data_IF_331335813603
#
_entry.id   IF_331335813603
#
_cell.length_a   1.000
_cell.length_b   1.000
_cell.length_c   1.000
_cell.angle_alpha   90.00
_cell.angle_beta   90.00
_cell.angle_gamma   90.00
#
_symmetry.space_group_name_H-M   'P 1'
#
loop_
_entity.id
_entity.type
_entity.pdbx_description
1 polymer ?
#
# COMPACT_ATOMS: atom_id res chain seq x y z
N UNK A 1 14.23 1.41 -3.10
CA UNK A 1 13.28 2.10 -1.29
C UNK A 1 13.08 0.78 -1.43
N UNK A 2 13.08 0.66 -0.03
CA UNK A 2 12.17 -0.61 0.54
C UNK A 2 10.67 -0.31 1.55
N UNK A 3 9.55 -0.74 1.35
CA UNK A 3 8.36 -0.36 1.63
C UNK A 3 8.38 -1.44 2.75
N UNK A 4 8.20 -0.66 4.00
CA UNK A 4 8.16 -1.91 5.50
C UNK A 4 6.74 -1.54 6.09
N UNK A 5 6.18 -2.28 6.83
CA UNK A 5 4.99 -2.59 7.89
C UNK A 5 5.00 -1.14 8.58
N UNK A 6 5.59 -0.27 8.89
CA UNK A 6 5.78 0.38 9.74
C UNK A 6 5.40 2.10 9.20
N UNK A 7 5.33 1.69 7.66
CA UNK A 7 5.18 3.12 7.10
C UNK A 7 3.87 3.43 6.70
N UNK A 8 3.16 4.58 7.06
CA UNK A 8 1.83 4.80 6.89
C UNK A 8 1.42 4.63 5.25
N UNK A 9 0.12 3.97 5.15
CA UNK A 9 -0.66 3.84 3.94
C UNK A 9 0.01 5.11 3.12
N UNK A 10 -0.38 6.40 3.62
CA UNK A 10 -0.03 7.64 3.07
C UNK A 10 1.35 8.15 2.49
N UNK A 11 2.32 7.63 3.26
CA UNK A 11 3.64 7.88 2.92
C UNK A 11 4.28 6.95 1.78
N UNK A 12 3.65 5.68 1.83
CA UNK A 12 3.78 5.01 0.71
C UNK A 12 3.29 5.24 -0.18
N UNK A 13 1.66 5.39 -0.59
CA UNK A 13 1.38 6.24 -1.96
C UNK A 13 1.75 7.61 -2.06
N UNK A 14 2.22 8.23 -1.38
CA UNK A 14 3.25 9.33 -1.45
C UNK A 14 4.62 9.25 -2.23
N UNK A 15 4.92 8.19 -1.83
CA UNK A 15 6.73 7.20 -2.47
C UNK A 15 6.26 6.76 -3.70
N UNK A 16 4.82 5.91 -3.84
CA UNK A 16 4.64 5.75 -5.18
C UNK A 16 3.18 5.60 -5.36
N UNK A 17 2.35 6.37 -6.43
CA UNK A 17 1.24 6.70 -6.15
C UNK A 17 0.40 5.38 -6.85
N UNK A 18 1.47 4.44 -7.94
CA UNK A 18 0.72 2.96 -8.09
C UNK A 18 0.68 1.79 -7.12
N UNK A 19 1.03 2.38 -6.18
CA UNK A 19 1.06 1.36 -4.83
C UNK A 19 -0.64 1.44 -4.13
N UNK A 20 -1.44 2.93 -4.68
CA UNK A 20 -2.59 3.07 -4.54
C UNK A 20 -3.38 1.82 -5.10
N UNK A 21 -2.86 1.41 -6.38
CA UNK A 21 -3.79 -0.03 -7.23
C UNK A 21 -3.79 -1.34 -6.27
N UNK A 22 -2.10 -1.41 -5.77
CA UNK A 22 -1.98 -3.02 -4.47
C UNK A 22 -2.43 -2.60 -3.57
N UNK A 23 -2.88 -1.36 -2.79
CA UNK A 23 -3.93 -1.34 -1.69
C UNK A 23 -5.39 -2.02 -1.88
N UNK A 24 -5.66 -1.29 -3.46
CA UNK A 24 -7.25 -1.51 -3.59
C UNK A 24 -7.42 -2.91 -4.24
N UNK A 25 -6.67 -3.98 -4.21
CA UNK A 25 -6.67 -5.44 -4.75
C UNK A 25 -6.85 -6.10 -3.52
N UNK A 26 -6.21 -5.50 -2.37
CA UNK A 26 -6.30 -6.23 -0.42
C UNK A 26 -7.62 -5.20 -0.22
N UNK A 27 -8.54 -4.95 -0.82
CA UNK A 27 -9.17 -4.26 0.10
C UNK A 27 -9.25 -3.00 1.08
N UNK A 28 -7.80 -2.45 0.84
CA UNK A 28 -7.03 -1.81 1.81
C UNK A 28 -7.43 -0.05 1.31
N UNK A 29 -7.97 -0.14 -0.11
CA UNK A 29 -8.30 0.93 -0.69
C UNK A 29 -9.94 1.88 -0.14
N UNK A 30 -9.63 1.98 1.24
CA UNK A 30 -11.15 3.04 1.36
C UNK A 30 -11.44 3.94 0.93
N UNK A 31 -11.47 4.29 -0.18
CA UNK A 31 -12.52 5.44 -0.55
C UNK A 31 -12.24 7.06 -0.49
N UNK A 32 -10.51 7.28 0.09
CA UNK A 32 -9.95 8.66 0.55
C UNK A 32 -10.67 8.80 1.51
N UNK A 33 -11.18 8.18 2.91
CA UNK A 33 -11.15 8.28 4.12
C UNK A 33 -9.93 8.52 4.93
N UNK A 34 -10.16 10.51 5.54
CA UNK A 34 -8.32 10.36 6.45
C UNK A 34 -7.94 10.22 6.88
N UNK A 35 -8.82 9.10 7.85
CA UNK A 35 -8.57 7.91 9.09
C UNK A 35 -7.55 6.83 8.19
N UNK A 36 -7.59 6.17 7.41
CA UNK A 36 -7.00 5.43 6.56
C UNK A 36 -5.35 5.80 6.11
N UNK A 37 -5.31 7.20 5.74
CA UNK A 37 -4.48 8.16 5.61
C UNK A 37 -2.83 8.00 6.67
N UNK A 38 -3.16 7.98 7.86
CA UNK A 38 -2.62 8.07 9.09
C UNK A 38 -2.51 6.58 9.84
N UNK A 39 -2.80 5.53 9.28
CA UNK A 39 -2.91 4.27 9.44
C UNK A 39 -1.43 3.36 8.93
N UNK A 40 -1.01 2.73 9.79
CA UNK A 40 0.06 2.02 8.97
C UNK A 40 -0.29 0.89 8.45
N UNK A 41 0.72 0.48 7.62
CA UNK A 41 0.33 -1.36 6.59
C UNK A 41 0.27 -2.12 7.32
N UNK A 42 0.63 -2.26 8.57
CA UNK A 42 0.48 -3.75 9.69
C UNK A 42 -1.01 -3.49 10.03
N UNK A 43 -1.21 -2.36 10.63
CA UNK A 43 -2.61 -1.77 11.03
C UNK A 43 -3.55 -1.89 10.16
N UNK A 44 -3.86 -1.61 8.98
CA UNK A 44 -4.92 -1.54 8.27
C UNK A 44 -4.76 -3.09 7.61
N UNK A 45 -3.89 -3.82 7.28
CA UNK A 45 -4.11 -5.27 7.34
C UNK A 45 -4.37 -6.41 8.27
N UNK A 46 -3.75 -5.81 9.36
CA UNK A 46 -4.72 -6.20 10.42
C UNK A 46 -6.50 -6.13 10.38
N UNK A 47 -6.62 -5.13 10.49
CA UNK A 47 -7.86 -4.59 10.75
C UNK A 47 -8.96 -5.17 9.67
N UNK A 48 -8.30 -5.49 8.26
CA UNK A 48 -9.15 -5.85 7.18
C UNK A 48 -8.75 -7.31 6.84
N UNK A 49 -7.67 -7.46 7.90
CA UNK A 49 -7.58 -9.31 7.58
C UNK A 49 -7.24 -9.65 6.39
N UNK A 50 -5.57 -8.85 5.67
CA UNK A 50 -5.05 -8.50 4.55
C UNK A 50 -3.88 -9.00 4.72
N UNK A 51 -3.51 -9.71 4.21
CA UNK A 51 -2.05 -10.51 3.61
C UNK A 51 -0.89 -9.41 3.98
N UNK A 52 -0.23 -8.89 5.38
CA UNK A 52 0.21 -8.22 5.33
C UNK A 52 2.26 -8.62 4.57
N UNK A 53 2.24 -10.02 4.68
CA UNK A 53 3.47 -10.20 4.13
C UNK A 53 3.38 -10.31 2.15
N UNK A 54 2.35 -10.40 1.80
CA UNK A 54 2.13 -10.25 -0.04
C UNK A 54 1.71 -8.95 0.08
N UNK A 55 1.10 -8.24 0.40
CA UNK A 55 0.45 -7.08 0.31
C UNK A 55 2.45 -5.80 0.08
N UNK A 56 3.01 -6.45 1.22
CA UNK A 56 4.60 -5.78 1.28
C UNK A 56 5.37 -6.42 0.28
N UNK A 57 5.08 -7.46 -0.24
CA UNK A 57 5.87 -8.50 -1.57
C UNK A 57 5.52 -7.80 -2.79
N UNK A 58 4.24 -7.16 -2.75
CA UNK A 58 3.70 -6.86 -4.08
C UNK A 58 3.98 -5.05 -4.18
N UNK A 59 3.46 -4.71 -3.18
CA UNK A 59 4.21 -3.22 -2.83
C UNK A 59 6.06 -2.83 -3.01
N UNK A 60 6.63 -3.97 -2.53
CA UNK A 60 8.23 -3.61 -2.90
C UNK A 60 8.46 -4.03 -4.95
N UNK A 61 7.48 -4.96 -4.69
CA UNK A 61 7.54 -5.51 -6.47
C UNK A 61 7.57 -4.48 -7.19
N UNK A 62 6.58 -3.61 -6.84
CA UNK A 62 5.90 -2.26 -8.00
C UNK A 62 7.45 -1.20 -7.70
N UNK A 63 8.61 -0.97 -6.67
CA UNK A 63 9.42 -0.17 -6.98
C UNK A 63 10.52 -0.77 -7.27
N UNK A 64 10.44 -2.22 -7.50
CA UNK A 64 11.75 -3.32 -8.19
C UNK A 64 11.32 -3.45 -9.60
N UNK A 65 10.14 -3.51 -9.84
CA UNK A 65 9.72 -3.19 -11.67
C UNK A 65 8.91 -1.67 -12.07
N UNK A 66 10.12 -0.98 -12.20
CA UNK A 66 9.94 0.19 -12.84
C UNK A 66 9.99 0.46 -14.17
N UNK A 67 8.73 -0.33 -14.81
CA UNK A 67 8.61 -0.28 -15.99
C UNK A 67 6.83 -0.39 -16.39
N UNK A 68 5.88 0.58 -16.31
CA UNK A 68 5.23 1.33 -17.40
C UNK A 68 3.74 1.62 -16.32
N UNK A 69 3.57 2.22 -17.05
CA UNK A 69 1.63 2.70 -17.66
C UNK A 69 0.98 2.81 -16.39
N UNK A 70 0.28 3.61 -15.96
CA UNK A 70 -1.03 4.37 -16.72
C UNK A 70 -1.90 3.77 -17.67
N UNK A 71 -3.37 4.07 -17.09
CA UNK A 71 -4.41 3.85 -18.14
C UNK A 71 -5.11 5.37 -17.08
#
# INVERSE_FOLDING_TARGET
MRITKELTIFETIRSHPKAMGVLKLYDMSCGGCMAVMDESIEQGARRHGADLEGLLRDLNALFNDDCGGEN
#
